data_IF_356427870364
#
_entry.id   IF_356427870364
#
_cell.length_a   1.000
_cell.length_b   1.000
_cell.length_c   1.000
_cell.angle_alpha   90.00
_cell.angle_beta   90.00
_cell.angle_gamma   90.00
#
_symmetry.space_group_name_H-M   'P 1'
#
loop_
_entity.id
_entity.type
_entity.pdbx_description
1 polymer ?
#
# COMPACT_ATOMS: atom_id res chain seq x y z
N UNK A 1 21.95 16.86 -25.05
CA UNK A 1 21.35 17.82 -23.68
C UNK A 1 21.22 16.42 -22.70
N UNK A 2 20.17 17.04 -21.72
CA UNK A 2 20.31 16.12 -20.55
C UNK A 2 19.04 14.66 -20.67
N UNK A 3 17.98 15.35 -21.44
CA UNK A 3 16.96 14.10 -21.74
C UNK A 3 17.24 13.40 -22.84
N UNK A 4 18.50 13.87 -24.03
CA UNK A 4 18.99 12.38 -25.05
C UNK A 4 20.11 12.00 -23.79
N UNK A 5 20.72 12.06 -22.92
CA UNK A 5 21.95 11.75 -22.29
C UNK A 5 20.82 10.15 -21.40
N UNK A 6 19.57 10.96 -20.65
CA UNK A 6 18.49 10.22 -20.19
C UNK A 6 18.54 9.33 -20.85
N UNK A 7 17.83 9.58 -21.81
CA UNK A 7 16.98 8.61 -22.86
C UNK A 7 17.87 7.41 -23.29
N UNK A 8 19.86 7.63 -23.42
CA UNK A 8 20.84 6.61 -24.07
C UNK A 8 20.70 6.06 -22.59
N UNK A 9 20.92 6.64 -21.37
CA UNK A 9 20.99 6.00 -20.20
C UNK A 9 19.94 4.94 -20.06
N UNK A 10 18.88 5.00 -20.24
CA UNK A 10 17.84 3.99 -20.20
C UNK A 10 17.95 2.96 -20.85
N UNK A 11 18.29 3.31 -22.34
CA UNK A 11 18.14 2.56 -23.47
C UNK A 11 19.51 1.26 -22.99
N UNK A 12 20.66 1.84 -22.84
CA UNK A 12 21.69 0.83 -22.90
C UNK A 12 22.02 0.31 -21.57
N UNK A 13 21.73 1.12 -20.00
CA UNK A 13 21.76 0.87 -18.89
C UNK A 13 20.97 0.28 -18.33
N UNK A 14 20.07 0.08 -18.63
CA UNK A 14 18.72 -0.31 -18.32
C UNK A 14 18.06 0.66 -16.82
N UNK A 15 18.55 1.52 -17.01
CA UNK A 15 18.42 2.63 -15.72
C UNK A 15 19.24 4.27 -15.83
N UNK A 16 18.93 4.81 -14.53
CA UNK A 16 19.26 6.15 -14.31
C UNK A 16 21.12 5.84 -14.14
N UNK A 17 21.74 6.37 -14.81
CA UNK A 17 23.58 5.95 -14.56
C UNK A 17 23.83 7.40 -15.09
N UNK A 18 24.01 8.51 -13.69
CA UNK A 18 24.20 9.43 -13.49
C UNK A 18 25.53 9.88 -14.30
N UNK A 19 26.74 9.15 -14.02
CA UNK A 19 28.18 8.86 -14.44
C UNK A 19 28.24 8.88 -15.73
N UNK A 20 27.73 7.99 -16.27
CA UNK A 20 27.00 7.78 -17.77
C UNK A 20 27.02 8.91 -18.53
N UNK A 21 25.69 9.31 -17.99
CA UNK A 21 24.72 10.66 -18.41
C UNK A 21 26.07 11.65 -18.50
N UNK A 22 26.78 11.72 -17.18
CA UNK A 22 27.96 13.03 -17.05
C UNK A 22 28.79 13.00 -18.37
N UNK A 23 29.33 11.61 -19.11
CA UNK A 23 30.18 11.23 -19.96
C UNK A 23 29.79 12.15 -21.31
N UNK A 24 28.40 11.76 -21.63
CA UNK A 24 27.74 11.99 -23.03
C UNK A 24 27.54 13.26 -22.89
N UNK A 25 26.89 13.51 -21.91
CA UNK A 25 26.21 15.44 -21.81
C UNK A 25 27.44 16.45 -21.00
N UNK A 26 28.39 16.51 -20.96
CA UNK A 26 29.46 16.95 -20.25
C UNK A 26 29.06 17.70 -18.76
N UNK A 27 27.99 17.15 -18.81
CA UNK A 27 27.51 18.14 -17.54
C UNK A 27 27.47 17.72 -16.12
N UNK A 28 27.29 18.52 -14.94
CA UNK A 28 27.55 17.78 -14.05
C UNK A 28 26.54 16.85 -13.53
N UNK A 29 26.55 16.61 -12.65
CA UNK A 29 24.93 15.51 -11.91
C UNK A 29 23.96 16.38 -11.23
N UNK A 30 24.82 17.37 -10.68
CA UNK A 30 23.74 18.37 -10.11
C UNK A 30 23.11 19.38 -10.60
N UNK A 31 23.73 19.51 -12.45
CA UNK A 31 23.06 20.20 -13.44
C UNK A 31 22.33 19.28 -14.13
N UNK A 32 22.49 17.89 -14.48
CA UNK A 32 21.92 17.01 -14.66
C UNK A 32 20.42 17.00 -14.28
N UNK A 33 20.56 16.70 -12.78
CA UNK A 33 19.31 16.58 -11.85
C UNK A 33 18.32 17.88 -11.92
N UNK A 34 19.03 19.47 -12.31
CA UNK A 34 18.28 20.43 -12.11
C UNK A 34 17.32 20.29 -13.73
N UNK A 35 18.08 20.00 -14.28
CA UNK A 35 17.59 19.63 -16.10
C UNK A 35 16.82 18.57 -15.95
N UNK A 36 16.38 17.95 -15.33
CA UNK A 36 15.50 16.70 -15.24
C UNK A 36 14.94 16.80 -14.02
N UNK A 37 14.24 17.91 -13.66
CA UNK A 37 13.37 18.15 -12.32
C UNK A 37 12.05 17.74 -12.74
N UNK A 38 11.82 17.03 -12.28
CA UNK A 38 10.39 16.12 -12.29
C UNK A 38 10.13 15.01 -13.56
N UNK A 39 11.37 14.77 -14.41
CA UNK A 39 11.42 13.60 -14.74
C UNK A 39 11.89 12.36 -14.47
N UNK A 40 13.02 13.00 -13.26
CA UNK A 40 13.52 11.93 -12.32
C UNK A 40 13.42 12.88 -10.71
N UNK A 41 13.36 11.87 -9.63
CA UNK A 41 13.31 12.13 -8.31
C UNK A 41 14.26 11.60 -7.73
N UNK A 42 15.06 12.34 -6.59
CA UNK A 42 15.52 11.52 -5.26
C UNK A 42 15.16 10.27 -4.61
N UNK A 43 15.61 9.12 -4.61
CA UNK A 43 14.87 7.74 -3.87
C UNK A 43 15.23 8.11 -2.22
N UNK A 44 14.27 8.63 -1.54
CA UNK A 44 14.16 8.13 -0.38
C UNK A 44 14.78 7.05 0.54
N UNK A 45 14.90 6.29 -0.31
CA UNK A 45 15.44 4.70 0.37
C UNK A 45 16.71 4.91 0.25
N UNK A 46 17.70 5.58 -0.61
CA UNK A 46 18.89 5.26 -0.95
C UNK A 46 19.87 5.79 0.14
N UNK A 47 20.69 5.03 0.08
CA UNK A 47 21.49 5.54 1.77
C UNK A 47 20.98 4.72 2.73
N UNK A 48 19.96 3.94 3.09
CA UNK A 48 19.31 4.32 4.61
C UNK A 48 19.59 1.90 4.26
N UNK A 49 20.94 1.80 4.38
CA UNK A 49 20.82 0.44 4.99
C UNK A 49 20.95 -0.59 3.61
N UNK A 50 20.89 0.13 2.45
CA UNK A 50 20.73 -0.89 1.10
C UNK A 50 21.53 -0.22 0.16
N UNK A 51 22.66 -0.59 0.37
CA UNK A 51 23.38 0.24 -0.74
C UNK A 51 22.80 -0.30 -2.18
N UNK A 52 21.94 -1.22 -2.57
CA UNK A 52 21.61 -1.62 -3.71
C UNK A 52 20.52 -0.65 -4.29
N UNK A 53 19.61 0.10 -3.60
CA UNK A 53 18.83 0.69 -4.29
C UNK A 53 19.04 2.08 -5.20
N UNK A 54 19.18 2.69 -6.20
CA UNK A 54 19.37 3.55 -7.09
C UNK A 54 18.85 4.59 -6.75
N UNK A 55 19.53 6.03 -6.63
CA UNK A 55 19.80 7.24 -6.06
C UNK A 55 18.13 7.84 -6.65
N UNK A 56 18.27 7.74 -8.15
CA UNK A 56 17.56 8.72 -8.61
C UNK A 56 16.12 7.24 -9.43
N UNK A 57 15.05 7.77 -8.98
CA UNK A 57 14.03 7.63 -9.95
C UNK A 57 13.18 7.77 -11.16
N UNK A 58 12.57 7.27 -12.26
CA UNK A 58 12.16 7.76 -12.90
C UNK A 58 10.80 8.12 -12.47
N UNK A 59 9.66 9.24 -13.20
CA UNK A 59 8.84 9.76 -12.55
C UNK A 59 7.50 8.58 -12.23
N UNK A 60 7.75 7.64 -13.66
CA UNK A 60 6.63 6.77 -13.63
C UNK A 60 6.90 5.91 -12.77
N UNK A 61 8.07 5.46 -12.44
CA UNK A 61 8.49 4.50 -11.05
C UNK A 61 7.89 5.14 -9.83
N UNK A 62 8.57 6.17 -9.61
CA UNK A 62 8.29 6.84 -8.45
C UNK A 62 6.89 7.32 -8.06
N UNK A 63 6.38 7.92 -9.05
CA UNK A 63 4.94 8.21 -8.89
C UNK A 63 3.77 7.07 -8.87
N UNK A 64 4.29 6.12 -8.72
CA UNK A 64 3.03 4.99 -8.91
C UNK A 64 3.06 4.20 -7.79
N UNK A 65 2.42 3.27 -7.71
CA UNK A 65 2.07 2.23 -6.84
C UNK A 65 1.67 2.86 -5.58
N UNK A 66 2.22 2.12 -4.27
CA UNK A 66 1.88 3.01 -2.82
C UNK A 66 1.73 4.43 -2.67
N UNK A 67 1.24 5.68 -3.83
CA UNK A 67 1.90 6.63 -3.59
C UNK A 67 1.26 7.82 -2.34
N UNK A 68 0.50 7.04 -1.73
CA UNK A 68 -0.33 7.32 -0.22
C UNK A 68 1.22 7.65 0.97
N UNK A 69 2.01 5.97 1.00
CA UNK A 69 3.28 5.61 1.80
C UNK A 69 4.22 6.43 1.39
N UNK A 70 4.59 6.86 0.26
CA UNK A 70 5.96 7.24 -0.80
C UNK A 70 5.50 8.71 -0.78
N UNK A 71 4.12 9.23 -0.29
CA UNK A 71 4.30 11.25 0.10
C UNK A 71 4.72 11.00 1.89
N UNK A 72 3.73 10.20 2.11
CA UNK A 72 4.08 10.04 3.94
C UNK A 72 6.04 9.97 4.29
N UNK A 73 6.41 8.97 3.50
CA UNK A 73 8.26 9.42 3.43
C UNK A 73 8.87 10.33 2.99
N UNK A 74 8.19 10.79 1.93
CA UNK A 74 8.89 12.12 1.04
C UNK A 74 8.57 13.32 2.18
N UNK A 75 7.56 13.56 2.67
CA UNK A 75 6.82 15.04 4.04
C UNK A 75 8.30 14.67 4.81
N UNK A 76 8.44 13.12 5.65
CA UNK A 76 9.38 12.93 6.71
C UNK A 76 10.78 13.77 6.20
N UNK A 77 11.43 12.25 5.01
CA UNK A 77 12.56 13.68 4.59
C UNK A 77 12.98 14.81 4.01
N UNK A 78 11.55 15.12 3.44
CA UNK A 78 11.79 17.03 3.38
C UNK A 78 11.90 17.39 4.47
N UNK A 79 11.99 17.28 5.81
CA UNK A 79 11.87 18.03 7.25
C UNK A 79 12.85 17.94 7.20
N UNK A 80 14.04 16.96 6.98
CA UNK A 80 15.93 17.06 6.77
C UNK A 80 16.24 17.56 6.00
N UNK A 81 15.78 17.51 4.73
CA UNK A 81 16.20 17.69 3.29
C UNK A 81 15.40 18.51 2.30
N UNK A 82 15.13 19.82 3.05
CA UNK A 82 13.67 20.24 2.27
C UNK A 82 14.03 20.80 0.34
N UNK A 83 15.43 21.18 0.42
CA UNK A 83 16.15 21.55 -0.52
C UNK A 83 16.02 20.16 -2.02
N UNK A 84 16.12 19.26 -1.52
CA UNK A 84 16.39 18.49 -2.38
C UNK A 84 14.46 16.96 -2.44
N UNK A 85 14.05 17.34 -1.76
CA UNK A 85 13.18 16.94 -1.61
C UNK A 85 11.28 17.38 -1.80
N UNK A 86 11.10 18.62 -1.58
CA UNK A 86 9.92 19.36 -2.03
C UNK A 86 9.39 18.94 -3.37
N UNK A 87 10.33 18.57 -3.88
CA UNK A 87 9.87 18.59 -5.51
C UNK A 87 8.69 17.27 -5.51
N UNK A 88 9.29 16.39 -4.82
CA UNK A 88 9.09 14.72 -4.22
C UNK A 88 7.59 15.06 -3.57
N UNK A 89 7.19 15.99 -2.61
CA UNK A 89 6.55 16.13 -2.18
C UNK A 89 5.42 16.82 -2.95
N UNK A 90 5.49 17.69 -3.75
CA UNK A 90 5.05 18.49 -4.70
C UNK A 90 3.81 17.02 -6.02
N UNK A 91 5.11 16.67 -6.25
CA UNK A 91 4.71 15.75 -6.99
C UNK A 91 3.85 14.63 -7.01
N UNK A 92 4.35 14.26 -5.69
CA UNK A 92 3.75 13.46 -4.82
C UNK A 92 2.05 13.90 -4.25
N UNK A 93 2.06 14.82 -3.94
CA UNK A 93 0.12 15.25 -3.90
C UNK A 93 -0.35 15.15 -5.10
N UNK A 94 -0.23 15.67 -6.04
CA UNK A 94 -0.99 15.54 -7.38
C UNK A 94 -1.07 14.48 -7.99
N UNK A 95 -0.57 13.32 -7.44
CA UNK A 95 -0.89 11.86 -8.01
C UNK A 95 -1.51 11.31 -6.87
N UNK A 96 -2.32 12.07 -5.60
CA UNK A 96 -2.92 10.83 -5.21
C UNK A 96 -4.27 10.38 -4.91
N UNK A 97 -4.65 9.14 -4.95
CA UNK A 97 -5.96 8.76 -5.29
C UNK A 97 -6.99 9.64 -4.84
N UNK A 98 -7.82 10.20 -4.86
CA UNK A 98 -9.43 10.70 -4.34
C UNK A 98 -9.61 9.50 -2.74
N UNK A 99 -10.36 9.96 -2.28
CA UNK A 99 -10.91 8.79 -1.10
C UNK A 99 -12.01 8.07 -1.74
N UNK A 100 -12.79 7.62 -1.79
CA UNK A 100 -14.00 6.92 -2.50
C UNK A 100 -14.86 7.50 -1.03
N UNK A 101 -15.82 7.64 -1.20
CA UNK A 101 -17.00 7.80 -0.11
C UNK A 101 -17.74 6.77 0.28
N UNK A 102 -18.20 6.52 1.56
CA UNK A 102 -19.26 5.12 1.66
C UNK A 102 -20.04 4.43 0.61
N UNK A 103 -20.81 5.72 -0.36
CA UNK A 103 -21.98 5.67 -1.48
C UNK A 103 -20.93 4.95 -2.59
N UNK A 104 -19.24 5.71 -2.68
CA UNK A 104 -19.17 4.84 -4.04
C UNK A 104 -18.57 3.71 -3.77
N UNK A 105 -17.98 3.03 -2.21
CA UNK A 105 -17.65 2.00 -2.16
C UNK A 105 -18.83 0.49 -2.05
N UNK A 106 -18.68 -0.71 -3.36
CA UNK A 106 -19.63 -1.43 -2.76
C UNK A 106 -18.59 -2.66 -2.15
N UNK A 107 -19.57 -2.88 -1.10
CA UNK A 107 -19.39 -4.17 0.23
C UNK A 107 -20.10 -4.92 0.05
N UNK A 108 -19.84 -6.25 -0.24
CA UNK A 108 -20.39 -7.55 -0.50
C UNK A 108 -19.91 -8.21 0.65
N UNK A 109 -21.62 -8.77 1.72
CA UNK A 109 -20.95 -10.16 2.68
C UNK A 109 -19.80 -10.79 2.11
N UNK A 110 -18.69 -11.58 3.02
CA UNK A 110 -17.66 -12.27 2.35
C UNK A 110 -16.20 -11.78 1.57
N UNK A 111 -16.51 -10.68 1.52
CA UNK A 111 -15.55 -9.61 0.43
C UNK A 111 -14.03 -9.63 1.67
N UNK A 112 -12.54 -10.31 0.75
CA UNK A 112 -11.65 -10.40 1.05
C UNK A 112 -10.94 -9.62 1.69
N UNK A 113 -11.27 -8.52 1.00
CA UNK A 113 -10.19 -7.54 1.64
C UNK A 113 -10.82 -6.54 3.25
N UNK A 114 -12.16 -6.75 3.54
CA UNK A 114 -12.87 -6.34 4.74
C UNK A 114 -11.76 -7.37 5.77
N UNK A 115 -11.57 -6.61 6.83
CA UNK A 115 -11.01 -7.37 8.30
C UNK A 115 -11.89 -8.33 8.68
N UNK A 116 -11.15 -9.90 9.31
CA UNK A 116 -12.52 -10.85 9.94
C UNK A 116 -13.08 -10.40 10.70
N UNK A 117 -12.61 -8.89 12.03
CA UNK A 117 -13.05 -8.60 13.10
C UNK A 117 -14.25 -7.61 12.74
N UNK A 118 -14.12 -6.77 11.15
CA UNK A 118 -15.34 -6.97 11.46
C UNK A 118 -16.74 -7.47 10.84
N UNK A 119 -16.39 -8.56 9.97
CA UNK A 119 -17.12 -9.63 10.01
C UNK A 119 -17.97 -10.41 11.51
N UNK A 120 -16.64 -10.63 12.30
CA UNK A 120 -16.77 -11.00 13.25
C UNK A 120 -17.92 -10.25 14.69
N UNK A 121 -17.47 -8.89 14.46
CA UNK A 121 -18.33 -7.93 15.40
C UNK A 121 -20.19 -8.17 14.83
N UNK A 122 -20.03 -7.81 13.10
CA UNK A 122 -20.69 -8.10 12.65
C UNK A 122 -22.00 -9.33 13.05
N UNK A 123 -21.18 -10.06 12.70
CA UNK A 123 -22.40 -11.65 13.42
C UNK A 123 -22.40 -11.34 14.73
N UNK A 124 -21.63 -11.12 15.71
CA UNK A 124 -22.53 -11.44 17.19
C UNK A 124 -23.44 -10.24 17.54
N UNK A 125 -22.98 -8.71 16.95
CA UNK A 125 -24.51 -8.13 16.92
C UNK A 125 -25.23 -8.19 16.32
N UNK A 126 -25.72 -9.22 15.12
CA UNK A 126 -26.74 -9.52 14.51
C UNK A 126 -27.34 -10.67 14.66
N UNK A 127 -26.59 -11.71 15.64
CA UNK A 127 -27.07 -12.86 16.58
C UNK A 127 -26.83 -12.64 17.88
N UNK A 128 -27.20 -11.58 18.33
CA UNK A 128 -27.36 -11.19 19.60
C UNK A 128 -26.14 -12.12 20.36
N UNK A 129 -25.01 -12.35 20.48
CA UNK A 129 -23.97 -13.43 20.99
C UNK A 129 -24.05 -12.93 21.73
N UNK A 130 -24.03 -13.80 23.58
CA UNK A 130 -23.36 -13.34 24.81
C UNK A 130 -22.23 -12.78 25.17
N UNK A 131 -21.75 -12.06 25.51
CA UNK A 131 -20.26 -11.53 25.59
C UNK A 131 -19.36 -12.84 26.13
N UNK A 132 -20.30 -13.61 27.01
CA UNK A 132 -19.28 -14.93 27.91
C UNK A 132 -19.01 -15.50 26.59
N UNK A 133 -19.63 -15.35 25.43
CA UNK A 133 -19.34 -16.28 24.04
C UNK A 133 -18.26 -16.13 22.75
N UNK A 134 -18.42 -14.64 22.89
CA UNK A 134 -17.80 -14.03 21.89
C UNK A 134 -15.88 -14.33 22.13
N UNK A 135 -15.97 -14.21 23.40
CA UNK A 135 -14.42 -14.67 22.97
C UNK A 135 -13.91 -15.92 22.87
N UNK A 136 -14.96 -17.29 22.45
CA UNK A 136 -14.09 -18.41 21.68
C UNK A 136 -14.72 -18.31 20.57
N UNK A 137 -15.15 -17.40 19.69
CA UNK A 137 -15.93 -17.62 18.58
C UNK A 137 -14.71 -16.61 17.70
N UNK A 138 -14.08 -17.53 17.08
CA UNK A 138 -13.38 -16.30 15.69
C UNK A 138 -13.23 -16.99 14.12
N UNK A 139 -13.87 -15.67 13.64
CA UNK A 139 -13.95 -15.54 12.43
C UNK A 139 -12.28 -15.38 11.24
N UNK A 140 -12.42 -16.30 10.50
CA UNK A 140 -10.97 -15.69 9.83
C UNK A 140 -11.35 -16.42 8.26
N UNK A 141 -10.48 -15.92 7.27
CA UNK A 141 -10.70 -16.18 6.00
C UNK A 141 -9.17 -17.22 6.12
N UNK A 142 -9.40 -18.37 5.33
CA UNK A 142 -8.15 -19.12 4.76
C UNK A 142 -8.14 -19.09 3.01
N UNK A 143 -7.09 -17.98 2.76
CA UNK A 143 -6.52 -17.86 1.56
C UNK A 143 -5.95 -19.51 0.46
N UNK A 144 -5.96 -20.51 1.55
CA UNK A 144 -5.42 -22.25 0.99
C UNK A 144 -7.06 -22.02 0.81
N UNK A 145 -7.95 -22.41 0.95
CA UNK A 145 -9.41 -23.25 0.64
C UNK A 145 -10.28 -21.90 0.15
N UNK A 146 -9.86 -20.90 -0.05
CA UNK A 146 -10.21 -19.52 -0.54
C UNK A 146 -11.74 -19.13 0.26
N UNK A 147 -12.01 -19.78 1.67
CA UNK A 147 -13.34 -19.80 2.43
C UNK A 147 -12.90 -18.99 3.57
N UNK A 148 -14.36 -18.39 4.60
CA UNK A 148 -14.37 -17.96 5.55
C UNK A 148 -14.80 -18.83 6.33
N UNK A 149 -14.49 -19.33 7.68
CA UNK A 149 -14.50 -20.51 8.42
C UNK A 149 -14.52 -19.31 9.98
N UNK A 150 -15.54 -20.22 10.84
CA UNK A 150 -16.36 -19.80 12.27
C UNK A 150 -15.56 -20.68 12.59
N UNK A 151 -14.79 -20.88 13.57
CA UNK A 151 -13.89 -21.38 14.69
C UNK A 151 -14.54 -21.40 16.32
N UNK A 152 -14.95 -22.11 16.65
CA UNK A 152 -15.65 -22.18 18.05
C UNK A 152 -15.29 -23.42 19.00
N UNK A 153 -14.52 -22.77 19.67
CA UNK A 153 -13.31 -23.74 20.57
C UNK A 153 -14.91 -23.95 21.35
N UNK A 154 -14.97 -25.21 21.33
CA UNK A 154 -15.93 -26.61 22.09
C UNK A 154 -16.91 -25.97 22.95
N UNK A 155 -18.25 -26.80 22.73
CA UNK A 155 -19.36 -27.28 23.52
C UNK A 155 -20.16 -26.00 24.25
N UNK A 156 -20.19 -24.82 23.35
CA UNK A 156 -20.25 -23.67 24.00
C UNK A 156 -22.24 -23.48 22.82
N UNK A 157 -23.06 -23.55 23.90
CA UNK A 157 -24.24 -23.23 23.79
C UNK A 157 -24.78 -21.71 23.12
N UNK A 158 -23.70 -20.87 23.18
CA UNK A 158 -23.58 -19.47 22.58
C UNK A 158 -23.98 -18.96 21.68
N UNK A 159 -24.48 -20.15 20.86
CA UNK A 159 -25.47 -19.62 19.44
C UNK A 159 -26.23 -20.65 19.23
N UNK A 160 -26.90 -21.02 20.50
CA UNK A 160 -28.00 -21.55 20.33
C UNK A 160 -29.51 -21.29 19.96
N UNK A 161 -29.22 -19.76 20.64
CA UNK A 161 -30.36 -18.81 20.04
C UNK A 161 -30.20 -18.34 18.82
N UNK A 162 -29.02 -18.41 18.22
CA UNK A 162 -28.83 -18.05 16.91
C UNK A 162 -29.39 -19.39 15.85
N UNK A 163 -28.97 -20.28 16.25
CA UNK A 163 -29.31 -21.92 15.82
C UNK A 163 -30.50 -21.98 15.73
N UNK A 164 -31.06 -22.03 16.56
CA UNK A 164 -33.03 -21.84 17.09
C UNK A 164 -33.87 -21.08 16.01
N UNK A 165 -33.12 -19.67 16.07
CA UNK A 165 -33.60 -19.05 14.94
C UNK A 165 -33.33 -18.86 13.79
N UNK A 166 -32.46 -19.11 13.29
CA UNK A 166 -31.73 -19.38 12.15
C UNK A 166 -30.98 -20.52 10.77
N UNK A 167 -30.93 -21.59 12.31
CA UNK A 167 -30.60 -23.19 12.07
C UNK A 167 -31.31 -24.02 10.71
N UNK A 168 -31.13 -24.62 10.73
CA UNK A 168 -31.98 -25.82 9.82
C UNK A 168 -32.56 -27.09 10.41
N UNK A 169 -32.55 -26.63 11.96
CA UNK A 169 -32.88 -27.67 12.92
C UNK A 169 -32.14 -28.92 13.25
N UNK A 170 -30.91 -28.74 12.38
CA UNK A 170 -30.01 -30.15 12.53
C UNK A 170 -28.78 -29.25 13.29
N UNK A 171 -29.01 -29.92 14.61
CA UNK A 171 -27.45 -30.12 15.25
C UNK A 171 -26.65 -30.89 15.24
N UNK A 172 -25.38 -30.15 14.44
CA UNK A 172 -24.38 -31.06 14.28
C UNK A 172 -23.42 -30.92 15.47
#
# INVERSE_FOLDING_TARGET
>A
TASEALAVSMGEKAGINMEYMQELSGKSEETLYQDLKGVIFFNPHYGYGNITEPKYLMADEYLSGNVREKLALAKRTAMLYPEDYKINVEALEKVQPKDLTASEISVRLGATWVPPEIYQQFMFEFLNTPNYAQWRIKVHYSPYTGGWNIEEKSYDRGNVKANSTYGTGRIN
#
